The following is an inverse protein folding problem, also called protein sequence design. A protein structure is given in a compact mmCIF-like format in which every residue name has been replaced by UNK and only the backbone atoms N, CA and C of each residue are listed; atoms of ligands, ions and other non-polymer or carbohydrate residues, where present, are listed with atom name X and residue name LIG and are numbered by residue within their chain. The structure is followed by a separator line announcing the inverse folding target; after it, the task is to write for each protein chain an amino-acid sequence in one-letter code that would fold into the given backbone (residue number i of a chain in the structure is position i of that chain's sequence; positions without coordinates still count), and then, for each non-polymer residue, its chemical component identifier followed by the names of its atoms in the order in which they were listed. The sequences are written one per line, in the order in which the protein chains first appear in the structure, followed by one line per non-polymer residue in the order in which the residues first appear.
data_IF_287004579585
#
_entry.id   IF_287004579585
#
_cell.length_a   1.000
_cell.length_b   1.000
_cell.length_c   1.000
_cell.angle_alpha   90.00
_cell.angle_beta   90.00
_cell.angle_gamma   90.00
#
_symmetry.space_group_name_H-M   'P 1'
#
loop_
_entity.id
_entity.type
_entity.pdbx_description
1 polymer ?
#
# COMPACT_ATOMS: atom_id res chain seq x y z
N UNK A 1 7.15 -6.02 -1.50
CA UNK A 1 8.35 -6.13 -1.74
C UNK A 1 8.28 -4.70 -2.73
N UNK A 2 9.53 -3.64 -2.41
CA UNK A 2 9.52 -2.42 -3.24
C UNK A 2 11.04 -2.57 -3.83
N UNK A 3 10.78 -1.67 -4.74
CA UNK A 3 12.56 -1.35 -5.27
C UNK A 3 13.04 -0.44 -4.61
N UNK A 4 13.86 0.07 -3.80
CA UNK A 4 14.36 0.77 -3.17
C UNK A 4 15.61 1.85 -4.14
N UNK A 5 15.67 3.26 -3.45
CA UNK A 5 16.65 4.50 -4.13
C UNK A 5 17.80 4.08 -4.57
N UNK A 6 17.93 3.14 -3.93
CA UNK A 6 19.72 1.86 -4.36
C UNK A 6 19.61 1.03 -5.46
N UNK A 7 18.19 0.74 -6.05
CA UNK A 7 17.75 0.24 -7.18
C UNK A 7 17.55 -1.50 -6.62
N UNK A 8 18.03 -1.99 -5.02
CA UNK A 8 17.75 -3.01 -4.63
C UNK A 8 16.32 -3.49 -4.13
N UNK A 9 16.11 -4.77 -3.79
CA UNK A 9 14.95 -5.10 -3.70
C UNK A 9 15.07 -5.19 -1.94
N UNK A 10 13.99 -4.27 -1.79
CA UNK A 10 13.58 -4.55 0.03
C UNK A 10 11.82 -4.89 0.54
N UNK A 11 12.47 -5.97 1.06
CA UNK A 11 11.09 -7.26 1.47
C UNK A 11 10.72 -7.05 3.03
N UNK A 12 10.05 -6.93 3.01
CA UNK A 12 8.92 -6.97 4.37
C UNK A 12 8.63 -8.32 4.99
N UNK A 13 9.64 -8.79 5.35
CA UNK A 13 9.80 -10.41 5.99
C UNK A 13 9.24 -10.92 7.02
N UNK A 14 7.71 -11.15 7.06
CA UNK A 14 7.40 -11.41 8.23
C UNK A 14 7.74 -12.76 8.94
N UNK A 15 8.67 -13.74 8.06
CA UNK A 15 9.08 -14.74 8.68
C UNK A 15 9.81 -14.58 9.39
N UNK A 16 10.98 -13.80 8.99
CA UNK A 16 12.23 -13.55 10.00
C UNK A 16 11.88 -12.16 10.67
N UNK A 17 10.68 -11.62 10.84
CA UNK A 17 10.22 -10.56 11.46
C UNK A 17 11.19 -9.20 11.06
N UNK A 18 12.10 -9.43 9.96
CA UNK A 18 13.01 -7.89 9.58
C UNK A 18 12.42 -7.34 8.28
N UNK A 19 13.36 -6.37 7.92
CA UNK A 19 13.15 -5.78 6.60
C UNK A 19 14.77 -6.20 5.93
N UNK A 20 14.14 -6.73 4.71
CA UNK A 20 15.50 -7.57 3.98
C UNK A 20 15.64 -7.12 2.64
N UNK A 21 16.80 -6.68 2.59
CA UNK A 21 17.65 -6.06 1.31
C UNK A 21 18.19 -6.75 0.73
N UNK A 22 17.86 -6.85 -1.00
CA UNK A 22 18.44 -7.59 -1.81
C UNK A 22 19.30 -6.94 -2.83
N UNK A 23 20.68 -7.37 -2.76
CA UNK A 23 21.04 -6.85 -4.22
C UNK A 23 21.45 -7.32 -5.24
N UNK A 24 20.85 -6.77 -6.39
CA UNK A 24 20.72 -6.96 -7.67
C UNK A 24 21.79 -7.49 -8.08
N UNK A 25 23.18 -6.67 -8.11
CA UNK A 25 24.10 -6.88 -8.77
C UNK A 25 24.71 -8.62 -8.26
N UNK A 26 25.09 -8.18 -7.10
CA UNK A 26 25.54 -9.52 -6.14
C UNK A 26 24.81 -10.69 -5.58
N UNK A 27 23.46 -10.25 -4.97
CA UNK A 27 22.77 -11.15 -4.91
C UNK A 27 22.79 -11.24 -3.31
N UNK A 28 23.50 -10.49 -3.01
CA UNK A 28 24.07 -10.09 -1.25
C UNK A 28 22.85 -10.46 -0.54
N UNK A 29 22.35 -10.45 0.39
CA UNK A 29 21.00 -10.17 1.41
C UNK A 29 21.88 -9.87 2.65
N UNK A 30 21.07 -8.62 3.29
CA UNK A 30 21.15 -8.26 4.37
C UNK A 30 19.69 -8.13 5.41
N UNK A 31 19.79 -8.36 6.35
CA UNK A 31 18.24 -8.69 7.40
C UNK A 31 19.04 -7.32 8.05
N UNK A 32 17.37 -6.60 8.67
CA UNK A 32 17.25 -5.58 9.34
C UNK A 32 16.31 -6.49 10.28
N UNK A 33 16.63 -6.92 11.73
CA UNK A 33 15.53 -7.87 12.53
C UNK A 33 14.83 -6.48 13.17
N UNK A 34 13.62 -6.36 13.45
CA UNK A 34 12.88 -5.92 14.56
C UNK A 34 13.76 -5.50 15.76
N UNK A 35 13.94 -4.81 16.74
CA UNK A 35 14.11 -4.51 18.08
C UNK A 35 13.91 -5.56 18.92
N UNK A 36 14.81 -6.00 19.88
CA UNK A 36 14.12 -6.85 20.42
C UNK A 36 12.49 -6.46 21.63
N UNK A 37 11.88 -7.52 22.03
CA UNK A 37 10.93 -7.11 22.60
C UNK A 37 9.26 -7.28 21.77
N UNK A 38 9.98 -7.34 20.54
CA UNK A 38 8.62 -7.37 19.53
C UNK A 38 8.56 -8.57 18.77
N UNK A 39 7.26 -9.31 19.55
CA UNK A 39 6.97 -10.67 18.92
C UNK A 39 6.98 -10.32 17.49
N UNK A 40 6.28 -11.36 17.24
CA UNK A 40 5.88 -11.61 15.66
C UNK A 40 5.08 -10.52 15.23
N UNK A 41 5.45 -9.79 14.08
CA UNK A 41 5.30 -8.55 14.05
C UNK A 41 3.90 -8.20 12.52
N UNK A 42 3.82 -9.69 11.81
CA UNK A 42 3.56 -10.02 10.96
C UNK A 42 3.67 -9.01 9.89
N UNK A 43 4.81 -8.19 9.60
CA UNK A 43 5.11 -7.58 8.66
C UNK A 43 4.76 -7.24 7.22
N UNK A 44 4.04 -6.26 6.71
CA UNK A 44 3.50 -6.58 5.46
C UNK A 44 3.86 -5.05 4.07
N UNK A 45 3.69 -3.87 4.56
CA UNK A 45 4.35 -3.19 4.22
C UNK A 45 5.15 -2.23 3.81
N UNK A 46 5.77 -2.16 2.94
CA UNK A 46 7.13 -0.92 3.21
C UNK A 46 7.08 0.36 2.16
N UNK A 47 7.99 1.42 2.63
CA UNK A 47 7.59 2.93 1.65
C UNK A 47 8.70 3.22 2.00
N UNK A 48 9.53 3.93 0.94
CA UNK A 48 10.83 4.91 1.19
C UNK A 48 9.94 6.54 1.56
N UNK A 49 10.59 6.96 2.17
CA UNK A 49 10.56 8.49 2.82
C UNK A 49 11.69 9.41 1.58
N UNK A 50 10.98 10.29 1.56
CA UNK A 50 12.23 11.11 0.84
C UNK A 50 13.81 11.82 1.40
N UNK A 51 14.03 11.06 2.51
CA UNK A 51 14.99 10.83 3.31
C UNK A 51 16.05 9.87 2.93
N UNK A 52 15.28 8.81 2.16
CA UNK A 52 15.81 7.42 1.81
C UNK A 52 15.55 6.62 3.29
N UNK A 53 14.40 6.54 4.02
CA UNK A 53 14.16 5.94 5.65
C UNK A 53 13.06 5.19 5.13
N UNK A 54 12.96 3.90 5.12
CA UNK A 54 12.11 2.33 4.74
C UNK A 54 10.96 2.90 5.61
N UNK A 55 10.14 3.51 5.94
CA UNK A 55 8.50 3.02 6.79
C UNK A 55 8.21 1.63 6.27
N UNK A 56 7.28 0.87 7.60
CA UNK A 56 6.69 -0.09 7.51
C UNK A 56 5.67 -0.27 7.88
N UNK A 57 4.39 -1.19 8.30
CA UNK A 57 3.65 -1.89 8.49
C UNK A 57 3.71 -3.17 9.00
N UNK A 58 3.27 -3.51 10.15
CA UNK A 58 3.19 -4.66 10.67
C UNK A 58 1.65 -5.46 11.61
N UNK A 59 1.03 -6.12 10.56
CA UNK A 59 -0.32 -6.63 11.32
C UNK A 59 -1.10 -6.74 12.62
N UNK A 60 -0.14 -6.83 13.50
CA UNK A 60 0.06 -7.24 14.80
C UNK A 60 0.01 -5.48 15.70
N UNK A 61 -0.32 -4.98 15.10
CA UNK A 61 -0.26 -3.56 15.55
C UNK A 61 0.53 -2.86 15.71
N UNK A 62 1.85 -2.79 15.25
CA UNK A 62 3.28 -1.81 15.24
C UNK A 62 3.28 -1.26 13.26
N UNK A 63 4.29 -0.09 13.54
CA UNK A 63 4.68 0.43 12.21
C UNK A 63 6.04 1.01 12.93
N UNK A 64 6.79 0.87 11.58
CA UNK A 64 8.18 1.18 12.06
C UNK A 64 8.86 1.77 10.94
N UNK A 65 10.43 2.59 11.06
CA UNK A 65 11.37 3.05 10.39
C UNK A 65 12.60 2.14 10.31
N UNK A 66 13.17 1.98 9.20
CA UNK A 66 14.38 1.45 9.04
C UNK A 66 15.11 2.73 8.70
N UNK A 67 16.11 3.31 9.07
CA UNK A 67 17.64 3.96 8.14
C UNK A 67 18.55 3.09 7.86
N UNK A 68 18.60 3.05 6.30
CA UNK A 68 19.44 2.20 5.59
C UNK A 68 20.97 2.01 6.19
N UNK A 69 20.97 3.55 6.40
CA UNK A 69 22.62 4.39 6.64
C UNK A 69 23.17 3.92 7.38
N UNK A 70 22.13 3.94 8.56
CA UNK A 70 22.92 3.71 10.06
C UNK A 70 22.49 1.81 10.91
N UNK A 71 21.22 1.54 9.64
CA UNK A 71 20.77 0.13 9.89
C UNK A 71 19.87 0.30 11.28
N UNK A 72 19.37 1.61 11.33
CA UNK A 72 18.44 1.55 12.77
C UNK A 72 17.41 1.49 12.57
N UNK A 73 16.68 0.74 12.95
CA UNK A 73 14.88 0.24 13.35
C UNK A 73 14.43 0.60 14.64
N UNK A 74 13.65 1.55 14.19
CA UNK A 74 12.47 2.03 15.34
C UNK A 74 10.98 1.71 15.19
N UNK A 75 10.78 1.54 16.13
CA UNK A 75 9.39 1.01 15.73
C UNK A 75 8.27 1.68 17.40
N UNK A 76 7.10 1.57 16.46
CA UNK A 76 6.05 2.48 17.44
C UNK A 76 4.72 1.45 17.22
N UNK A 77 3.39 1.32 18.50
CA UNK A 77 2.36 1.05 18.44
C UNK A 77 1.12 1.79 17.53
N UNK A 78 0.68 1.41 16.57
CA UNK A 78 -0.01 1.51 15.93
C UNK A 78 -1.36 2.23 16.63
N UNK A 79 -1.69 3.18 15.77
CA UNK A 79 -2.96 3.98 16.53
C UNK A 79 -4.27 2.98 16.85
N UNK A 80 -4.69 2.47 17.55
CA UNK A 80 -6.02 1.71 17.80
C UNK A 80 -5.68 0.04 17.65
N UNK A 81 -4.20 0.13 17.46
CA UNK A 81 -3.79 -1.74 17.95
C UNK A 81 -4.03 -2.02 16.25
N UNK A 82 -3.94 -3.70 16.24
CA UNK A 82 -3.81 -4.31 15.02
C UNK A 82 -4.86 -4.08 14.00
N UNK A 83 -3.88 -4.22 12.52
CA UNK A 83 -4.65 -3.66 11.19
C UNK A 83 -3.60 -2.84 10.87
N UNK A 84 -2.51 -2.54 11.32
CA UNK A 84 -1.85 -1.51 10.34
C UNK A 84 -1.52 -2.55 9.02
N UNK A 85 -1.49 -2.28 7.95
CA UNK A 85 -1.76 -2.63 6.82
C UNK A 85 -1.01 -2.50 5.48
N UNK A 86 -1.36 -1.57 4.64
CA UNK A 86 -0.91 -0.22 3.32
C UNK A 86 -0.03 0.96 3.91
N UNK A 87 0.97 1.15 3.44
CA UNK A 87 1.69 2.33 3.79
C UNK A 87 2.27 2.92 2.47
N UNK A 88 2.13 4.18 2.57
CA UNK A 88 2.92 5.27 1.35
C UNK A 88 3.31 6.52 1.91
N UNK A 89 4.45 6.96 0.79
CA UNK A 89 4.65 7.88 0.92
C UNK A 89 4.34 9.20 -0.23
N UNK A 90 3.99 10.27 -0.01
CA UNK A 90 3.42 11.40 -0.68
C UNK A 90 4.30 12.05 -1.35
N UNK A 91 4.35 12.72 -2.68
CA UNK A 91 5.43 13.58 -3.48
C UNK A 91 5.90 14.55 -2.62
N UNK A 92 5.38 15.02 -1.51
CA UNK A 92 5.76 16.44 -0.47
C UNK A 92 6.32 15.35 1.06
N UNK A 93 6.27 14.07 0.59
CA UNK A 93 6.88 13.53 1.37
C UNK A 93 6.61 13.21 3.19
N UNK A 94 5.15 13.03 3.29
CA UNK A 94 4.21 13.04 4.16
C UNK A 94 4.02 11.73 3.88
N UNK A 95 3.92 10.72 5.11
CA UNK A 95 4.08 9.22 5.06
C UNK A 95 2.09 9.00 6.04
N UNK A 96 1.63 8.31 5.40
CA UNK A 96 0.27 7.64 5.67
C UNK A 96 0.39 6.20 5.52
N UNK A 97 -0.54 5.33 6.48
CA UNK A 97 -0.77 4.14 7.00
C UNK A 97 -2.43 3.96 6.78
N UNK A 98 -2.45 2.59 6.21
CA UNK A 98 -3.90 2.06 6.35
C UNK A 98 -4.03 1.36 7.57
N UNK A 99 -5.53 0.96 8.33
CA UNK A 99 -5.78 -0.04 9.35
C UNK A 99 -6.79 -0.62 9.10
N UNK A 100 -6.71 -1.88 8.54
CA UNK A 100 -7.51 -2.63 8.12
C UNK A 100 -8.93 -2.82 9.77
N UNK A 101 -8.21 -3.26 10.28
CA UNK A 101 -9.25 -3.76 11.45
C UNK A 101 -9.41 -2.28 12.34
N UNK A 102 -8.54 -1.33 12.48
CA UNK A 102 -8.78 0.04 13.16
C UNK A 102 -9.91 0.91 12.51
N UNK A 103 -10.05 0.48 11.23
CA UNK A 103 -10.82 1.17 10.03
C UNK A 103 -10.70 2.95 9.66
N UNK A 104 -9.10 3.17 9.82
CA UNK A 104 -8.62 4.76 9.80
C UNK A 104 -7.74 4.44 8.98
N UNK A 105 -7.14 5.45 8.23
CA UNK A 105 -5.96 5.69 7.99
C UNK A 105 -4.97 6.66 8.78
N UNK A 106 -4.04 6.28 8.95
CA UNK A 106 -2.97 7.70 9.49
C UNK A 106 -1.62 8.25 8.97
N UNK A 107 -1.61 9.82 9.72
CA UNK A 107 -0.74 10.49 9.04
C UNK A 107 0.65 10.41 9.79
N UNK A 108 1.65 10.10 9.43
CA UNK A 108 3.17 9.86 10.55
C UNK A 108 3.07 10.81 10.51
N UNK A 109 4.11 11.22 11.46
CA UNK A 109 5.45 12.57 11.71
C UNK A 109 6.64 12.07 11.47
N UNK A 110 7.33 12.37 10.39
CA UNK A 110 8.33 11.31 10.06
C UNK A 110 9.84 12.17 11.06
N UNK A 111 9.08 12.99 11.71
CA UNK A 111 10.49 14.02 12.58
C UNK A 111 10.37 12.69 14.01
N UNK A 112 9.28 12.75 14.38
CA UNK A 112 8.87 11.63 15.55
C UNK A 112 8.50 10.63 15.59
N UNK A 113 8.16 9.96 14.85
CA UNK A 113 7.51 9.11 14.33
C UNK A 113 6.22 8.40 15.05
N UNK A 114 5.48 9.65 15.65
CA UNK A 114 4.25 9.50 16.06
C UNK A 114 3.28 9.28 14.61
N UNK A 115 2.30 8.50 14.93
CA UNK A 115 1.17 8.62 13.95
C UNK A 115 -0.61 9.00 14.76
N UNK A 116 -1.04 10.00 14.09
CA UNK A 116 -2.48 10.76 14.03
C UNK A 116 -3.46 9.93 13.06
N UNK A 117 -4.59 9.13 13.87
CA UNK A 117 -5.71 8.69 12.63
C UNK A 117 -6.36 9.78 12.13
N UNK A 118 -7.41 9.38 11.16
CA UNK A 118 -8.23 9.95 10.32
C UNK A 118 -9.51 9.10 9.80
N UNK A 119 -10.12 9.57 10.33
CA UNK A 119 -11.28 8.92 10.05
C UNK A 119 -11.91 8.94 8.95
N UNK A 120 -12.23 7.90 7.99
CA UNK A 120 -13.14 8.42 7.03
C UNK A 120 -14.77 8.19 7.33
N UNK A 121 -15.67 9.06 6.62
CA UNK A 121 -16.73 9.17 6.53
C UNK A 121 -17.51 7.63 6.78
N UNK A 122 -17.22 6.52 6.12
CA UNK A 122 -17.88 5.02 6.04
C UNK A 122 -17.48 4.45 7.28
N UNK A 123 -18.50 4.28 8.00
CA UNK A 123 -18.05 3.12 8.98
C UNK A 123 -17.42 1.74 8.62
N UNK A 124 -16.80 0.91 9.31
CA UNK A 124 -16.30 -0.30 9.29
C UNK A 124 -16.19 -0.56 7.60
N UNK A 125 -14.94 0.26 7.36
CA UNK A 125 -14.97 0.42 5.89
C UNK A 125 -14.02 -0.38 5.53
N UNK A 126 -12.84 -0.84 6.46
CA UNK A 126 -12.07 -1.59 6.15
C UNK A 126 -10.57 -1.02 5.40
N UNK A 127 -10.39 -0.17 5.58
CA UNK A 127 -9.26 0.49 5.19
C UNK A 127 -7.76 -0.33 4.87
N UNK A 128 -7.46 -0.91 3.72
CA UNK A 128 -6.49 -2.06 3.62
C UNK A 128 -5.00 -1.35 2.85
N UNK A 129 -5.26 -0.89 1.96
CA UNK A 129 -4.12 -0.40 0.84
C UNK A 129 -3.95 1.20 0.77
N UNK A 130 -3.17 1.90 0.77
CA UNK A 130 -3.09 2.93 0.24
C UNK A 130 -2.11 3.31 -0.81
N UNK A 131 -2.36 4.93 -1.41
CA UNK A 131 -1.57 4.85 -2.67
C UNK A 131 -1.63 6.84 -2.32
N UNK A 132 -0.54 7.33 -2.89
CA UNK A 132 -0.59 9.19 -3.21
C UNK A 132 -0.35 8.59 -4.42
N UNK A 133 -1.33 9.80 -5.31
CA UNK A 133 -1.29 10.57 -6.59
C UNK A 133 -0.42 11.78 -6.54
N UNK A 134 -0.11 12.44 -7.88
CA UNK A 134 0.73 13.06 -8.17
C UNK A 134 0.71 14.77 -7.19
N UNK A 135 -0.67 14.59 -6.78
CA UNK A 135 -0.89 16.01 -5.94
C UNK A 135 -1.21 15.34 -4.30
N UNK A 136 -0.40 14.59 -3.87
CA UNK A 136 -0.88 14.13 -2.54
C UNK A 136 -1.70 13.77 -1.63
N UNK A 137 -3.06 13.33 -2.38
CA UNK A 137 -4.30 12.63 -2.01
C UNK A 137 -3.61 11.32 -1.78
N UNK A 138 -4.37 10.68 -0.91
CA UNK A 138 -4.46 9.26 -0.56
C UNK A 138 -5.20 8.89 -1.40
N UNK A 139 -5.69 7.60 -1.65
CA UNK A 139 -6.33 6.68 -2.32
C UNK A 139 -6.33 5.56 -1.67
N UNK A 140 -7.35 4.77 -0.33
CA UNK A 140 -7.39 3.80 -0.21
C UNK A 140 -8.63 3.22 -0.72
N UNK A 141 -8.08 2.03 -1.02
CA UNK A 141 -8.96 0.76 -0.79
C UNK A 141 -9.12 -0.08 0.57
N UNK A 142 -10.39 0.16 0.41
CA UNK A 142 -11.66 0.25 1.17
C UNK A 142 -12.13 -1.52 1.43
N UNK A 143 -11.77 -2.82 2.08
CA UNK A 143 -11.96 -4.07 1.55
C UNK A 143 -13.79 -4.61 2.46
N UNK A 144 -13.87 -3.89 3.31
CA UNK A 144 -15.42 -4.32 4.25
C UNK A 144 -16.33 -3.24 2.74
N UNK A 145 -16.01 -2.02 3.22
CA UNK A 145 -17.12 -1.20 2.06
C UNK A 145 -17.36 -1.14 0.41
N UNK A 146 -16.35 -2.21 -0.17
CA UNK A 146 -15.84 -2.72 -1.26
C UNK A 146 -15.86 -1.14 -2.41
N UNK A 147 -15.02 -0.68 -1.35
CA UNK A 147 -15.05 0.77 -2.47
C UNK A 147 -13.72 1.13 -2.55
N UNK A 148 -13.21 2.48 -3.36
CA UNK A 148 -12.02 3.13 -3.27
C UNK A 148 -12.65 4.67 -2.73
N UNK A 149 -11.83 4.85 -1.88
CA UNK A 149 -11.76 6.38 -1.14
C UNK A 149 -10.29 7.44 -1.46
N UNK A 150 -10.47 8.66 -1.54
CA UNK A 150 -9.54 9.22 -1.39
C UNK A 150 -9.66 10.70 -0.19
N UNK A 151 -8.67 10.45 0.59
CA UNK A 151 -8.50 11.79 1.18
C UNK A 151 -7.73 12.84 0.67
N UNK A 152 -8.20 14.27 1.19
CA UNK A 152 -7.58 15.17 0.10
C UNK A 152 -7.07 16.28 1.99
N UNK A 153 -5.80 16.04 2.23
CA UNK A 153 -5.04 16.54 3.33
C UNK A 153 -5.53 17.93 3.16
N UNK A 154 -5.21 18.61 2.09
CA UNK A 154 -5.17 20.04 2.40
C UNK A 154 -6.43 20.62 2.27
N UNK A 155 -8.18 20.08 1.84
CA UNK A 155 -8.85 20.41 2.41
C UNK A 155 -9.71 19.65 3.10
N UNK A 156 -8.91 19.35 4.21
CA UNK A 156 -9.71 17.90 5.31
C UNK A 156 -10.80 17.46 4.69
N UNK A 157 -10.63 16.42 3.04
CA UNK A 157 -11.96 16.46 2.17
C UNK A 157 -12.25 14.90 2.12
N UNK A 158 -12.58 13.83 2.28
CA UNK A 158 -13.10 12.67 1.62
C UNK A 158 -13.89 12.51 0.58
N UNK A 159 -13.61 11.65 -0.52
CA UNK A 159 -14.93 11.25 -1.67
C UNK A 159 -14.24 9.62 -1.42
N UNK A 160 -15.91 9.03 -2.11
CA UNK A 160 -15.28 7.44 -1.96
C UNK A 160 -16.54 7.27 -2.91
N UNK A 161 -15.98 6.19 -3.88
CA UNK A 161 -16.77 5.16 -4.81
C UNK A 161 -17.17 3.74 -4.92
N UNK A 162 -18.14 3.08 -5.10
CA UNK A 162 -18.47 1.52 -4.87
C UNK A 162 -17.92 1.38 -5.94
N UNK A 163 -17.16 0.27 -6.02
CA UNK A 163 -16.83 -0.79 -7.33
C UNK A 163 -17.88 -1.62 -7.80
N UNK A 164 -17.38 -1.80 -9.18
CA UNK A 164 -18.94 -2.57 -10.24
C UNK A 164 -18.74 -3.84 -9.05
N UNK A 165 -20.28 -4.23 -9.06
CA UNK A 165 -20.89 -5.48 -8.67
C UNK A 165 -21.48 -5.54 -7.45
N UNK A 166 -22.52 -6.80 -7.01
CA UNK A 166 -23.00 -6.29 -6.01
C UNK A 166 -22.40 -6.92 -4.45
N UNK A 167 -21.53 -7.45 -4.36
CA UNK A 167 -20.33 -7.30 -3.22
C UNK A 167 -18.55 -7.49 -3.43
N UNK A 168 -18.23 -6.22 -3.80
CA UNK A 168 -16.74 -6.13 -4.28
C UNK A 168 -15.83 -5.88 -2.99
N UNK A 169 -14.94 -6.36 -3.16
CA UNK A 169 -13.70 -6.22 -2.35
C UNK A 169 -12.77 -5.79 -2.68
N UNK A 170 -12.29 -4.98 -2.57
CA UNK A 170 -11.44 -3.76 -2.85
C UNK A 170 -10.18 -4.02 -2.11
N UNK A 171 -9.15 -4.78 -3.07
CA UNK A 171 -7.62 -5.01 -1.44
C UNK A 171 -6.93 -3.98 -2.11
N UNK A 172 -6.03 -4.46 -3.07
CA UNK A 172 -4.77 -3.36 -3.79
C UNK A 172 -5.35 -2.38 -4.22
N UNK A 173 -4.71 -1.01 -4.33
CA UNK A 173 -4.69 0.43 -4.97
C UNK A 173 -3.81 0.67 -5.25
N UNK A 174 -3.55 0.82 -6.61
CA UNK A 174 -2.03 1.80 -7.18
C UNK A 174 -2.51 2.96 -7.99
N UNK A 175 -1.74 4.00 -7.75
CA UNK A 175 -2.20 5.22 -8.77
C UNK A 175 -1.25 5.34 -9.83
N UNK A 176 -1.59 5.72 -11.33
CA UNK A 176 0.17 5.30 -12.09
C UNK A 176 0.47 6.79 -12.52
N UNK A 177 0.99 7.05 -13.23
CA UNK A 177 1.65 8.22 -13.92
C UNK A 177 0.96 9.50 -14.30
N UNK A 178 -0.30 8.83 -14.95
CA UNK A 178 -1.68 9.85 -15.09
C UNK A 178 -2.59 9.78 -13.99
N UNK A 179 -2.06 9.77 -12.68
CA UNK A 179 -3.54 9.64 -11.63
C UNK A 179 -4.60 8.76 -12.08
N UNK A 180 -4.52 8.15 -12.39
CA UNK A 180 -5.16 6.94 -13.10
C UNK A 180 -5.36 5.89 -11.63
N UNK A 181 -6.35 5.48 -10.95
CA UNK A 181 -6.49 4.60 -9.96
C UNK A 181 -6.65 3.29 -10.48
N UNK A 182 -6.01 1.99 -9.86
CA UNK A 182 -5.85 0.98 -10.16
C UNK A 182 -5.98 -0.18 -9.01
N UNK A 183 -7.13 -0.84 -8.93
CA UNK A 183 -7.87 -1.59 -8.00
C UNK A 183 -7.59 -3.36 -8.01
N UNK A 184 -7.56 -3.85 -7.30
CA UNK A 184 -8.14 -5.55 -7.68
C UNK A 184 -9.63 -5.85 -6.47
N UNK A 185 -10.27 -6.06 -7.47
CA UNK A 185 -11.40 -6.76 -6.60
C UNK A 185 -11.72 -8.42 -6.34
N UNK A 186 -11.40 -8.52 -5.30
CA UNK A 186 -11.49 -10.39 -5.00
C UNK A 186 -12.53 -10.87 -5.42
N UNK A 187 -13.85 -10.10 -5.17
CA UNK A 187 -14.65 -11.55 -5.55
C UNK A 187 -15.05 -11.17 -7.06
N UNK A 188 -14.64 -10.23 -7.69
CA UNK A 188 -14.74 -10.21 -9.26
C UNK A 188 -13.65 -10.98 -10.26
N UNK A 189 -12.65 -11.16 -8.75
CA UNK A 189 -11.71 -11.83 -9.65
C UNK A 189 -10.72 -10.97 -10.37
N UNK A 190 -10.84 -9.84 -10.38
CA UNK A 190 -10.60 -8.73 -10.98
C UNK A 190 -9.84 -7.84 -10.81
N UNK A 191 -9.00 -6.77 -11.80
CA UNK A 191 -7.77 -5.95 -11.94
C UNK A 191 -9.34 -4.41 -12.42
N UNK A 192 -9.16 -3.83 -11.58
CA UNK A 192 -10.31 -2.57 -11.86
C UNK A 192 -9.80 -1.26 -11.50
N UNK A 193 -9.49 -0.26 -13.15
CA UNK A 193 -9.44 0.38 -13.22
C UNK A 193 -10.40 1.81 -12.83
N UNK A 194 -10.10 2.80 -12.25
CA UNK A 194 -10.74 3.70 -11.98
C UNK A 194 -9.95 5.37 -12.44
N UNK A 195 -10.91 5.94 -13.02
CA UNK A 195 -10.63 6.93 -14.15
C UNK A 195 -11.28 8.46 -12.64
N UNK A 196 -10.00 8.91 -12.08
CA UNK A 196 -10.87 10.15 -11.21
C UNK A 196 -11.28 11.14 -11.92
N UNK A 197 -11.34 11.92 -13.05
CA UNK A 197 -11.65 12.78 -13.36
C UNK A 197 -13.25 12.51 -14.13
N UNK A 198 -13.51 11.27 -15.22
CA UNK A 198 -14.63 11.29 -15.68
C UNK A 198 -15.94 9.98 -14.12
N UNK A 199 -15.30 9.71 -13.48
CA UNK A 199 -15.47 8.90 -11.98
C UNK A 199 -16.54 7.12 -12.72
N UNK A 200 -15.50 7.41 -13.54
CA UNK A 200 -15.47 5.93 -14.47
C UNK A 200 -15.28 4.55 -13.97
N UNK A 201 -15.61 3.43 -14.31
CA UNK A 201 -14.71 2.17 -13.70
C UNK A 201 -14.65 1.54 -14.82
N UNK A 202 -13.95 1.08 -15.06
CA UNK A 202 -13.37 -0.48 -16.23
C UNK A 202 -12.68 -1.79 -15.36
N UNK A 203 -13.55 -3.06 -15.75
CA UNK A 203 -12.89 -3.89 -15.14
C UNK A 203 -11.88 -5.05 -15.73
N UNK A 204 -11.07 -5.40 -15.31
CA UNK A 204 -10.35 -6.55 -16.25
C UNK A 204 -10.39 -7.36 -15.67
N UNK A 205 -11.16 -8.65 -15.80
CA UNK A 205 -11.11 -9.89 -15.20
C UNK A 205 -10.21 -10.63 -15.70
N UNK A 206 -9.59 -11.57 -14.30
CA UNK A 206 -8.28 -13.02 -14.73
C UNK A 206 -8.80 -13.49 -14.99
N UNK A 207 -7.92 -14.44 -16.32
CA UNK A 207 -8.41 -15.85 -17.12
C UNK A 207 -8.30 -16.94 -16.72
N UNK A 208 -7.76 -16.93 -15.32
CA UNK A 208 -7.70 -17.72 -14.23
C UNK A 208 -8.73 -17.57 -12.95
N UNK A 209 -9.48 -18.39 -12.38
CA UNK A 209 -10.11 -18.55 -10.90
C UNK A 209 -9.15 -18.25 -10.18
N UNK A 210 -9.58 -17.48 -8.84
CA UNK A 210 -8.40 -17.27 -7.61
C UNK A 210 -7.33 -16.66 -7.93
N UNK A 211 -7.60 -15.80 -8.97
CA UNK A 211 -6.54 -15.27 -9.40
C UNK A 211 -5.62 -14.54 -7.74
N UNK A 212 -6.21 -13.95 -7.50
CA UNK A 212 -5.86 -13.17 -6.31
C UNK A 212 -4.75 -12.50 -6.33
N UNK A 213 -5.30 -11.59 -6.63
CA UNK A 213 -3.76 -10.02 -6.98
C UNK A 213 -4.11 -9.27 -5.73
N UNK A 214 -2.86 -9.29 -4.80
CA UNK A 214 -2.89 -8.79 -3.50
C UNK A 214 -2.10 -7.54 -3.79
N UNK A 215 -1.06 -7.38 -4.57
CA UNK A 215 -0.51 -5.84 -4.44
C UNK A 215 -0.32 -6.10 -6.43
N UNK A 216 -0.86 -4.55 -6.09
CA UNK A 216 -0.30 -4.12 -7.50
C UNK A 216 0.99 -2.73 -7.71
N UNK A 217 1.74 -2.61 -8.97
CA UNK A 217 3.15 -1.64 -8.79
C UNK A 217 2.96 -1.81 -10.38
N UNK A 218 3.45 -0.73 -10.56
CA UNK A 218 3.87 -0.19 -11.92
C UNK A 218 4.81 0.87 -12.53
N UNK A 219 5.30 1.01 -13.91
CA UNK A 219 6.18 1.95 -14.50
C UNK A 219 5.11 2.44 -15.41
N UNK A 220 5.47 3.95 -15.95
CA UNK A 220 5.36 4.29 -16.73
C UNK A 220 4.80 3.28 -18.36
N UNK A 221 3.50 3.04 -18.44
CA UNK A 221 2.94 2.07 -19.39
C UNK A 221 2.34 1.00 -18.86
N UNK A 222 2.69 0.20 -17.96
CA UNK A 222 2.58 -0.44 -17.17
C UNK A 222 1.90 -0.90 -15.87
N UNK A 223 1.06 -1.52 -15.49
CA UNK A 223 0.33 -1.58 -14.49
C UNK A 223 0.76 -3.27 -14.31
N UNK A 224 1.46 -3.96 -13.17
CA UNK A 224 1.71 -5.54 -12.78
C UNK A 224 1.16 -5.49 -11.90
N UNK A 225 0.53 -7.47 -11.24
CA UNK A 225 0.08 -8.17 -10.11
C UNK A 225 0.88 -9.40 -10.13
N UNK A 226 0.93 -9.40 -9.24
CA UNK A 226 0.97 -10.97 -8.18
C UNK A 226 -0.19 -11.29 -7.99
N UNK A 227 -0.80 -12.63 -8.54
CA UNK A 227 -1.68 -13.71 -8.76
C UNK A 227 -0.80 -14.67 -7.57
N UNK A 228 -1.21 -14.16 -6.45
CA UNK A 228 -1.30 -15.58 -5.39
C UNK A 228 -1.98 -17.01 -5.39
N UNK A 229 -3.04 -17.16 -5.98
CA UNK A 229 -3.40 -18.17 -6.27
C UNK A 229 -2.93 -18.87 -7.61
N UNK A 230 -2.47 -18.36 -8.37
CA UNK A 230 -1.74 -18.98 -9.75
C UNK A 230 -0.53 -19.15 -9.85
N UNK A 231 0.45 -18.45 -9.01
CA UNK A 231 1.63 -18.47 -9.30
C UNK A 231 1.90 -17.69 -10.39
N UNK A 232 1.35 -16.67 -11.05
CA UNK A 232 1.69 -16.07 -12.28
C UNK A 232 1.93 -14.44 -11.63
N UNK A 233 2.19 -13.76 -12.73
CA UNK A 233 2.04 -12.34 -12.79
C UNK A 233 1.40 -11.94 -13.87
N UNK A 234 0.19 -10.55 -13.85
CA UNK A 234 -0.46 -10.41 -14.71
C UNK A 234 0.03 -8.93 -15.28
N UNK A 235 -0.40 -8.37 -16.26
CA UNK A 235 0.61 -7.21 -16.93
C UNK A 235 -0.74 -6.72 -17.37
N UNK A 236 -1.13 -5.24 -17.35
CA UNK A 236 -1.39 -4.27 -18.05
C UNK A 236 -0.49 -3.45 -18.87
N UNK A 237 -0.79 -3.28 -19.88
CA UNK A 237 -0.34 -2.42 -20.84
C UNK A 237 -0.99 -1.61 -20.60
N UNK A 238 -0.99 -0.07 -20.42
CA UNK A 238 -1.73 1.28 -20.09
C UNK A 238 -1.12 2.16 -21.68
N UNK A 239 -2.19 2.88 -22.27
CA UNK A 239 -1.77 4.15 -22.88
C UNK A 239 -0.55 5.02 -22.54
N UNK A 240 0.58 4.77 -23.38
CA UNK A 240 1.47 5.91 -22.95
C UNK A 240 0.72 7.15 -23.25
N UNK A 241 0.35 8.22 -22.53
CA UNK A 241 0.01 9.34 -22.79
C UNK A 241 1.54 9.67 -24.37
N UNK A 242 0.86 10.44 -25.29
CA UNK A 242 1.63 11.20 -26.09
C UNK A 242 1.72 12.68 -25.39
#
# INVERSE_FOLDING_TARGET
MIVGPDGAAWVTDGGLNAIVRVDPETEAVKAFPLPEGHGYANLNTGSFDKHGRLWFTGQEGIYGRLDPASGKVEVWNAPRGRGAYGITTTPSGEVYHASLSGNHIARIDVSTGEASPIDPPTADQGARRVWSDSKGRIWVSEWNAGQVSVFDSAANDWRSWKLPGDEPQAYAVYVDERDTVWLTDFSANAIVRFDPETQTFASFPSDRDNANVRQLNGRSGEVWGAESGTDRLVLIETETGE
#
